data_IF_043279511233
#
_entry.id   IF_043279511233
#
_cell.length_a   1.000
_cell.length_b   1.000
_cell.length_c   1.000
_cell.angle_alpha   90.00
_cell.angle_beta   90.00
_cell.angle_gamma   90.00
#
_symmetry.space_group_name_H-M   'P 1'
#
loop_
_entity.id
_entity.type
_entity.pdbx_description
1 polymer ?
#
# COMPACT_ATOMS: atom_id res chain seq x y z
N UNK A 1 1.20 17.12 16.30
CA UNK A 1 1.03 15.16 16.60
C UNK A 1 1.06 14.26 15.64
N UNK A 2 2.17 13.24 15.43
CA UNK A 2 1.86 12.27 14.29
C UNK A 2 0.52 11.66 14.46
N UNK A 3 -0.33 11.13 13.77
CA UNK A 3 -1.55 10.53 13.65
C UNK A 3 -1.63 9.13 12.59
N UNK A 4 -2.31 8.17 13.30
CA UNK A 4 -2.39 6.95 12.09
C UNK A 4 -3.14 7.51 10.73
N UNK A 5 -3.04 6.63 9.94
CA UNK A 5 -3.32 6.85 8.17
C UNK A 5 -4.25 6.15 8.07
N UNK A 6 -5.35 6.36 7.04
CA UNK A 6 -6.21 5.71 6.70
C UNK A 6 -5.84 5.80 5.34
N UNK A 7 -5.58 4.61 4.85
CA UNK A 7 -4.98 4.94 3.06
C UNK A 7 -5.81 3.68 2.17
N UNK A 8 -6.38 4.44 1.48
CA UNK A 8 -6.97 3.83 0.35
C UNK A 8 -5.87 3.30 -0.82
N UNK A 9 -6.10 2.14 -1.07
CA UNK A 9 -5.26 1.55 -2.10
C UNK A 9 -5.43 0.90 -3.08
N UNK A 10 -5.70 1.71 -4.00
CA UNK A 10 -5.92 1.48 -5.37
C UNK A 10 -5.29 1.13 -6.49
N UNK A 11 -5.48 -0.03 -7.52
CA UNK A 11 -4.69 -0.87 -8.29
C UNK A 11 -5.16 -0.53 -9.66
N UNK A 12 -4.16 -0.28 -10.71
CA UNK A 12 -4.39 -0.20 -11.83
C UNK A 12 -3.92 -1.39 -12.57
N UNK A 13 -4.55 -2.01 -13.56
CA UNK A 13 -4.70 -2.45 -14.37
C UNK A 13 -4.81 -2.30 -16.56
N UNK A 14 -4.17 -2.47 -17.07
CA UNK A 14 -4.75 -1.80 -18.59
C UNK A 14 -5.51 -0.76 -18.02
N UNK A 15 -4.64 0.57 -17.68
CA UNK A 15 -5.16 1.61 -17.70
C UNK A 15 -6.70 1.76 -16.71
N UNK A 16 -7.24 0.68 -16.09
CA UNK A 16 -8.59 0.88 -15.36
C UNK A 16 -8.21 0.32 -14.12
N UNK A 17 -9.28 0.80 -13.06
CA UNK A 17 -9.04 0.51 -11.84
C UNK A 17 -9.34 -0.97 -11.41
N UNK A 18 -8.91 -1.90 -10.82
CA UNK A 18 -9.09 -3.37 -10.39
C UNK A 18 -9.30 -3.06 -9.42
N UNK A 19 -9.82 -4.56 -8.70
CA UNK A 19 -9.60 -5.45 -7.04
C UNK A 19 -9.51 -6.86 -7.54
N UNK A 20 -8.16 -7.18 -6.59
CA UNK A 20 -8.39 -8.59 -7.10
C UNK A 20 -8.63 -9.30 -5.88
N UNK A 21 -8.74 -10.64 -5.52
CA UNK A 21 -8.44 -11.75 -4.21
C UNK A 21 -7.15 -12.45 -4.36
N UNK A 22 -6.77 -12.46 -3.50
CA UNK A 22 -4.85 -13.26 -3.02
C UNK A 22 -4.19 -13.24 -4.33
N UNK A 23 -4.63 -11.76 -4.94
CA UNK A 23 -3.64 -11.29 -6.18
C UNK A 23 -4.12 -11.75 -7.69
N UNK A 24 -5.31 -12.90 -7.15
CA UNK A 24 -5.91 -13.42 -8.68
C UNK A 24 -7.13 -13.00 -9.10
N UNK A 25 -7.74 -12.90 -10.09
CA UNK A 25 -9.12 -13.12 -10.66
C UNK A 25 -8.86 -11.20 -10.50
N UNK A 26 -8.18 -10.25 -11.23
CA UNK A 26 -8.85 -8.84 -11.55
C UNK A 26 -9.93 -8.36 -11.73
N UNK A 27 -11.01 -7.79 -11.27
CA UNK A 27 -12.43 -7.80 -11.48
C UNK A 27 -12.33 -6.04 -11.59
N UNK A 28 -12.78 -5.29 -12.86
CA UNK A 28 -12.70 -4.23 -13.34
C UNK A 28 -13.60 -3.04 -12.07
N UNK A 29 -13.40 -1.97 -11.77
CA UNK A 29 -14.26 -1.45 -10.90
C UNK A 29 -14.47 -0.32 -11.15
N UNK A 30 -13.72 0.62 -12.45
CA UNK A 30 -14.02 1.96 -12.88
C UNK A 30 -12.75 2.61 -13.29
N UNK A 31 -12.73 3.89 -13.57
CA UNK A 31 -12.04 4.85 -14.02
C UNK A 31 -10.76 5.02 -12.62
N UNK A 32 -9.48 5.41 -12.87
CA UNK A 32 -8.71 5.71 -11.46
C UNK A 32 -8.84 7.17 -11.60
N UNK A 33 -9.05 8.04 -12.40
CA UNK A 33 -9.01 9.45 -12.32
C UNK A 33 -10.42 9.92 -11.73
N UNK A 34 -11.58 9.52 -11.82
CA UNK A 34 -13.04 9.50 -11.37
C UNK A 34 -12.48 9.08 -9.61
N UNK A 35 -12.26 8.00 -9.34
CA UNK A 35 -11.73 7.46 -8.36
C UNK A 35 -11.08 8.82 -7.15
N UNK A 36 -10.29 8.84 -7.48
CA UNK A 36 -9.21 10.09 -7.42
C UNK A 36 -9.96 11.44 -7.09
N UNK A 37 -10.95 12.02 -8.01
CA UNK A 37 -12.07 12.88 -7.63
C UNK A 37 -12.75 12.68 -6.27
N UNK A 38 -13.45 11.58 -5.98
CA UNK A 38 -14.24 11.30 -5.18
C UNK A 38 -13.51 11.17 -3.85
N UNK A 39 -12.23 10.40 -3.98
CA UNK A 39 -11.23 10.81 -2.55
C UNK A 39 -11.07 12.03 -2.20
N UNK A 40 -11.04 12.82 -3.03
CA UNK A 40 -10.57 14.22 -3.34
C UNK A 40 -11.71 14.76 -2.05
N UNK A 41 -13.35 14.56 -2.49
CA UNK A 41 -14.52 14.66 -1.89
C UNK A 41 -14.34 14.44 -0.41
N UNK A 42 -13.70 13.41 -0.16
CA UNK A 42 -13.98 12.84 1.09
C UNK A 42 -12.62 13.03 2.16
N UNK A 43 -11.83 13.87 1.45
CA UNK A 43 -10.55 14.25 2.46
C UNK A 43 -9.75 13.34 2.68
N UNK A 44 -9.35 11.66 2.05
CA UNK A 44 -8.28 11.02 2.24
C UNK A 44 -6.70 11.21 2.82
N UNK A 45 -6.74 10.65 4.12
CA UNK A 45 -5.32 11.01 4.64
C UNK A 45 -4.28 10.90 3.56
N UNK A 46 -4.02 9.88 2.58
CA UNK A 46 -3.13 9.69 1.24
C UNK A 46 -3.73 8.36 0.06
N UNK A 47 -3.58 8.39 -0.35
CA UNK A 47 -3.70 7.37 -1.32
C UNK A 47 -2.70 7.05 -1.73
N UNK A 48 -2.83 5.62 -1.74
CA UNK A 48 -1.34 4.18 -2.60
C UNK A 48 -2.24 4.50 -3.93
N UNK A 49 -1.56 4.59 -5.23
CA UNK A 49 -2.00 3.71 -6.85
C UNK A 49 -0.72 3.01 -6.98
N UNK A 50 -1.14 1.32 -7.49
CA UNK A 50 -0.05 0.42 -7.77
C UNK A 50 -0.43 -0.04 -9.17
N UNK A 51 0.41 0.23 -10.24
CA UNK A 51 -0.08 -0.28 -11.41
C UNK A 51 0.36 -1.71 -11.35
N UNK A 52 -0.41 -2.82 -11.28
CA UNK A 52 -0.03 -4.22 -10.84
C UNK A 52 0.66 -5.01 -11.55
N UNK A 53 0.45 -4.66 -12.99
CA UNK A 53 1.40 -5.45 -14.12
C UNK A 53 2.21 -4.66 -14.46
N UNK A 54 3.18 -3.73 -14.00
CA UNK A 54 3.84 -2.72 -15.00
C UNK A 54 5.13 -3.44 -14.88
N UNK A 55 5.42 -3.85 -13.56
CA UNK A 55 6.43 -4.90 -13.41
C UNK A 55 6.55 -6.44 -13.76
N UNK A 56 5.77 -6.70 -13.79
CA UNK A 56 5.64 -8.52 -14.21
C UNK A 56 5.24 -8.13 -15.55
N UNK A 57 4.74 -7.52 -16.45
CA UNK A 57 4.98 -7.18 -17.61
C UNK A 57 6.51 -6.45 -18.49
N UNK A 58 7.18 -6.04 -17.52
CA UNK A 58 8.58 -5.48 -17.66
C UNK A 58 8.54 -4.03 -18.49
N UNK A 59 7.42 -3.47 -17.93
CA UNK A 59 6.80 -1.88 -18.66
C UNK A 59 7.58 -0.73 -17.44
N UNK A 60 7.52 0.18 -18.25
CA UNK A 60 8.04 1.37 -17.32
C UNK A 60 6.60 2.00 -16.97
N UNK A 61 6.95 2.89 -15.62
CA UNK A 61 5.60 3.39 -15.62
C UNK A 61 4.73 4.27 -16.39
N UNK A 62 4.04 4.35 -15.99
CA UNK A 62 2.74 5.08 -17.34
C UNK A 62 3.02 6.55 -16.63
N UNK A 63 3.92 7.37 -17.66
CA UNK A 63 4.10 8.89 -16.44
C UNK A 63 2.75 9.39 -17.51
N UNK A 64 1.97 9.23 -18.22
CA UNK A 64 0.98 10.31 -19.01
C UNK A 64 -0.52 9.78 -17.70
N UNK A 65 -0.13 8.62 -17.19
CA UNK A 65 -1.64 8.19 -16.43
C UNK A 65 -1.16 8.47 -14.86
N UNK A 66 0.40 8.53 -14.64
CA UNK A 66 0.92 9.30 -13.12
C UNK A 66 0.86 11.25 -13.26
N UNK A 67 1.14 11.30 -14.21
CA UNK A 67 0.89 13.07 -14.27
C UNK A 67 -1.04 13.41 -13.95
N UNK A 68 -1.84 12.70 -15.22
CA UNK A 68 -2.82 12.91 -14.70
C UNK A 68 -3.61 12.69 -13.44
N UNK A 69 -3.00 11.68 -12.55
CA UNK A 69 -3.26 11.33 -11.52
C UNK A 69 -2.45 12.30 -10.31
N UNK A 70 -1.41 13.02 -10.30
CA UNK A 70 -1.10 14.06 -9.80
C UNK A 70 -1.56 15.49 -9.77
N UNK A 71 -1.94 16.07 -10.67
CA UNK A 71 -2.56 17.15 -11.52
C UNK A 71 -4.59 16.86 -10.61
N UNK A 72 -4.71 15.70 -10.86
CA UNK A 72 -6.00 15.71 -10.05
C UNK A 72 -6.19 15.54 -8.39
N UNK A 73 -4.72 14.93 -7.93
CA UNK A 73 -4.68 15.08 -6.27
C UNK A 73 -4.73 15.89 -5.58
N UNK A 74 -5.48 15.96 -4.70
CA UNK A 74 -5.31 16.98 -3.62
C UNK A 74 -4.65 16.70 -2.43
N UNK A 75 -4.51 14.85 -1.99
CA UNK A 75 -4.03 14.84 -1.23
C UNK A 75 -2.75 14.20 -1.34
N UNK A 76 -2.23 13.68 -0.29
CA UNK A 76 -0.89 13.05 -0.24
C UNK A 76 -0.50 11.47 -1.65
N UNK A 77 -0.06 11.55 -2.74
CA UNK A 77 0.07 10.69 -3.84
C UNK A 77 1.15 9.96 -3.46
N UNK A 78 0.74 8.72 -3.36
CA UNK A 78 2.07 7.14 -3.48
C UNK A 78 1.79 6.83 -4.81
N UNK A 79 2.69 6.64 -5.71
CA UNK A 79 2.76 5.77 -6.75
C UNK A 79 3.39 5.42 -6.76
N UNK A 80 3.51 4.06 -7.28
CA UNK A 80 3.70 2.63 -7.62
C UNK A 80 3.89 1.13 -8.25
N UNK A 81 4.81 0.43 -8.88
CA UNK A 81 4.74 -0.37 -10.59
C UNK A 81 5.45 0.34 -11.50
N UNK A 82 5.98 -0.45 -11.97
CA UNK A 82 7.48 -0.56 -13.22
C UNK A 82 8.19 0.28 -12.88
N UNK A 83 8.74 0.59 -11.71
CA UNK A 83 9.70 1.65 -11.49
C UNK A 83 10.89 0.53 -10.65
N UNK A 84 12.14 0.84 -11.47
CA UNK A 84 13.24 0.28 -11.27
C UNK A 84 14.98 0.88 -11.49
N UNK A 85 14.73 2.22 -11.27
CA UNK A 85 15.80 2.90 -11.88
C UNK A 85 15.94 4.11 -10.54
N UNK A 86 16.97 4.94 -10.13
CA UNK A 86 16.64 6.33 -9.85
C UNK A 86 16.00 7.29 -10.72
N UNK A 87 16.57 7.11 -11.89
CA UNK A 87 15.50 8.35 -12.79
C UNK A 87 14.20 8.59 -13.26
N UNK A 88 13.84 6.77 -12.87
CA UNK A 88 12.11 6.67 -12.94
C UNK A 88 11.52 7.61 -11.61
N UNK A 89 12.16 6.85 -10.18
CA UNK A 89 11.84 7.67 -9.15
C UNK A 89 12.22 9.13 -9.54
N UNK A 90 13.17 10.06 -9.78
CA UNK A 90 13.30 11.28 -10.00
C UNK A 90 12.20 11.81 -10.65
N UNK A 91 12.03 11.32 -11.93
CA UNK A 91 10.84 11.51 -12.81
C UNK A 91 9.34 11.57 -12.65
N UNK A 92 8.76 10.55 -11.31
CA UNK A 92 7.31 10.08 -10.88
C UNK A 92 7.74 11.47 -10.00
N UNK A 93 8.73 11.89 -9.00
CA UNK A 93 8.11 13.24 -8.01
C UNK A 93 8.62 14.54 -8.79
N UNK A 94 9.01 14.58 -10.17
CA UNK A 94 8.81 15.53 -11.13
C UNK A 94 8.13 16.10 -11.30
N UNK A 95 6.56 14.96 -11.63
CA UNK A 95 5.49 14.86 -11.91
C UNK A 95 4.21 15.77 -10.89
N UNK A 96 4.35 15.56 -9.18
CA UNK A 96 3.78 16.10 -8.30
C UNK A 96 3.45 14.88 -7.57
N UNK A 97 3.88 14.25 -7.74
CA UNK A 97 3.98 12.91 -6.64
C UNK A 97 4.51 12.74 -5.63
N UNK A 98 4.20 13.16 -3.98
CA UNK A 98 4.76 12.65 -2.96
C UNK A 98 5.81 11.46 -2.63
N UNK A 99 5.31 10.66 -2.96
CA UNK A 99 5.94 9.26 -3.06
C UNK A 99 6.29 8.31 -3.68
N UNK A 100 7.33 7.59 -3.81
CA UNK A 100 7.48 6.65 -5.02
C UNK A 100 7.22 5.23 -4.09
N UNK A 101 6.37 4.23 -4.33
CA UNK A 101 6.47 2.82 -3.98
C UNK A 101 7.18 2.13 -5.12
N UNK A 102 8.82 1.14 -4.45
CA UNK A 102 9.38 0.53 -5.32
C UNK A 102 9.23 -0.83 -4.86
N UNK A 103 8.70 -2.12 -5.12
CA UNK A 103 8.72 -3.62 -4.58
C UNK A 103 9.91 -4.36 -5.51
N UNK A 104 8.94 -4.81 -6.57
CA UNK A 104 10.05 -6.25 -7.16
C UNK A 104 11.88 -5.62 -7.34
N UNK A 105 11.83 -4.34 -8.20
CA UNK A 105 13.36 -3.87 -7.92
C UNK A 105 14.21 -4.12 -7.09
N UNK A 106 13.59 -3.26 -5.84
CA UNK A 106 14.39 -3.34 -4.78
C UNK A 106 14.61 -4.57 -3.36
N UNK A 107 13.90 -5.68 -4.35
CA UNK A 107 14.43 -7.37 -3.48
C UNK A 107 14.89 -7.74 -4.67
N UNK A 108 15.01 -7.38 -5.51
CA UNK A 108 16.23 -8.13 -6.66
C UNK A 108 17.54 -7.11 -6.23
N UNK A 109 17.61 -5.76 -6.18
CA UNK A 109 18.84 -4.65 -5.78
C UNK A 109 18.23 -3.97 -4.87
N UNK A 110 18.47 -4.21 -3.65
CA UNK A 110 18.88 -3.12 -2.20
C UNK A 110 19.01 -2.11 -2.62
N UNK A 111 20.38 -2.73 -3.27
CA UNK A 111 20.97 -0.58 -3.25
C UNK A 111 20.25 0.69 -4.06
N UNK A 112 19.29 -0.38 -4.76
CA UNK A 112 18.39 1.05 -5.20
C UNK A 112 17.55 2.31 -3.95
N UNK A 113 17.66 1.23 -3.06
CA UNK A 113 17.24 2.18 -1.59
C UNK A 113 17.87 3.27 -1.59
N UNK A 114 19.18 2.88 -1.61
CA UNK A 114 20.12 3.68 -0.53
C UNK A 114 20.40 5.15 -2.04
N UNK A 115 20.73 4.57 -3.65
CA UNK A 115 20.25 5.06 -4.37
C UNK A 115 19.33 6.32 -4.85
N UNK A 116 18.76 5.50 -4.69
CA UNK A 116 16.84 6.47 -4.22
C UNK A 116 16.67 7.10 -3.58
N UNK A 117 16.86 6.96 -1.50
CA UNK A 117 16.52 7.75 -0.92
C UNK A 117 17.81 8.99 -1.26
N UNK A 118 18.97 9.12 -1.61
CA UNK A 118 20.06 9.86 -1.63
C UNK A 118 19.05 11.32 -2.32
N UNK A 119 18.67 10.75 -3.49
CA UNK A 119 18.52 11.60 -4.48
C UNK A 119 16.94 12.03 -4.21
N UNK A 120 16.00 11.29 -3.81
CA UNK A 120 14.15 11.97 -3.68
C UNK A 120 14.10 12.38 -1.74
N UNK A 121 14.94 11.78 -0.81
CA UNK A 121 15.03 12.17 0.59
C UNK A 121 14.49 10.80 1.00
N UNK A 122 14.73 10.07 1.66
CA UNK A 122 14.21 9.02 2.50
C UNK A 122 12.52 8.89 2.83
N UNK A 123 11.88 10.45 3.35
CA UNK A 123 10.47 10.66 3.57
C UNK A 123 9.67 10.15 1.92
N UNK A 124 10.42 10.04 0.96
CA UNK A 124 9.58 10.30 -0.43
C UNK A 124 9.70 8.41 -0.89
N UNK A 125 10.51 8.04 -0.22
CA UNK A 125 10.61 6.79 -0.66
C UNK A 125 10.01 5.68 0.28
N UNK A 126 9.45 5.07 -0.33
CA UNK A 126 8.16 3.59 0.10
C UNK A 126 8.84 2.42 -0.45
N UNK A 127 8.97 1.01 -0.08
CA UNK A 127 9.06 0.08 0.17
C UNK A 127 7.86 -0.74 0.17
N UNK A 128 7.47 -1.63 -1.12
CA UNK A 128 6.23 -2.75 -0.99
C UNK A 128 6.62 -3.77 -0.63
N UNK A 129 6.54 -4.74 0.27
CA UNK A 129 6.62 -5.87 0.28
C UNK A 129 5.73 -6.57 0.18
N UNK A 130 5.38 -7.48 -0.97
CA UNK A 130 4.19 -8.31 -0.94
C UNK A 130 4.62 -9.63 -0.31
N UNK A 131 3.85 -10.21 0.59
CA UNK A 131 4.67 -11.41 1.76
C UNK A 131 3.51 -12.30 1.90
N UNK A 132 3.52 -13.40 1.48
CA UNK A 132 2.47 -14.93 1.77
C UNK A 132 3.41 -15.34 2.62
N UNK A 133 2.45 -16.20 3.74
CA UNK A 133 2.67 -17.30 4.40
C UNK A 133 3.34 -18.87 4.01
N UNK A 134 4.13 -19.28 4.40
CA UNK A 134 4.77 -20.29 4.34
C UNK A 134 3.70 -21.90 4.28
N UNK A 135 3.77 -22.53 3.47
CA UNK A 135 2.69 -23.27 3.76
C UNK A 135 3.58 -24.31 5.27
N UNK A 136 2.12 -24.65 6.02
CA UNK A 136 2.30 -25.40 7.20
C UNK A 136 3.65 -24.49 7.88
N UNK A 137 3.82 -23.44 7.65
CA UNK A 137 4.80 -22.90 8.38
C UNK A 137 3.83 -21.53 9.43
N UNK A 138 5.12 -20.87 10.36
CA UNK A 138 4.55 -19.74 10.70
C UNK A 138 5.63 -18.55 10.43
N UNK A 139 5.93 -19.05 9.45
CA UNK A 139 7.00 -18.01 8.33
C UNK A 139 6.39 -17.71 7.06
N UNK A 140 7.24 -16.30 6.96
CA UNK A 140 7.06 -16.02 5.25
C UNK A 140 7.69 -15.58 4.35
N UNK A 141 7.36 -15.60 3.79
CA UNK A 141 8.42 -15.26 2.23
C UNK A 141 7.88 -13.86 1.58
N UNK A 142 8.94 -13.34 1.17
CA UNK A 142 8.49 -11.74 -0.33
C UNK A 142 7.94 -12.53 -1.10
N UNK A 143 7.53 -12.02 -2.05
CA UNK A 143 6.88 -12.63 -3.64
C UNK A 143 7.68 -11.52 -4.02
N UNK A 144 7.55 -11.37 -5.60
CA UNK A 144 7.49 -10.42 -6.43
C UNK A 144 7.22 -11.12 -8.06
N UNK A 145 6.87 -9.93 -8.55
CA UNK A 145 6.35 -9.63 -10.01
C UNK A 145 4.65 -9.81 -9.80
N UNK A 146 3.72 -9.33 -9.11
CA UNK A 146 2.14 -9.18 -8.79
C UNK A 146 2.10 -10.87 -8.30
N UNK A 147 2.91 -11.21 -6.88
CA UNK A 147 2.79 -12.45 -6.50
C UNK A 147 3.47 -13.75 -7.39
N UNK A 148 3.74 -13.67 -8.35
CA UNK A 148 3.86 -14.67 -8.99
C UNK A 148 5.59 -15.76 -8.91
N UNK A 149 6.21 -14.39 -8.48
CA UNK A 149 7.68 -15.17 -8.07
C UNK A 149 8.03 -15.51 -6.43
N UNK A 150 8.34 -16.40 -5.78
CA UNK A 150 8.67 -16.48 -4.69
C UNK A 150 10.22 -16.42 -4.32
N UNK A 151 10.94 -15.61 -3.64
CA UNK A 151 11.90 -14.99 -3.70
C UNK A 151 12.76 -16.09 -2.71
N UNK A 152 12.44 -16.87 -1.57
CA UNK A 152 12.30 -17.32 -0.70
C UNK A 152 13.18 -16.49 0.98
N UNK A 153 13.41 -14.88 0.32
CA UNK A 153 13.68 -14.09 1.10
C UNK A 153 12.81 -14.04 2.52
N UNK A 154 13.21 -13.64 3.90
CA UNK A 154 12.79 -13.38 4.78
C UNK A 154 11.90 -12.06 5.33
N UNK A 155 10.81 -11.65 5.41
CA UNK A 155 10.20 -10.30 5.49
C UNK A 155 11.12 -9.26 6.44
N UNK A 156 11.49 -10.14 7.89
CA UNK A 156 11.87 -9.79 8.94
C UNK A 156 13.12 -9.25 8.72
N UNK A 157 13.93 -9.99 7.74
CA UNK A 157 15.20 -9.79 8.06
C UNK A 157 15.53 -8.52 6.90
N UNK A 158 14.68 -8.67 5.73
CA UNK A 158 14.95 -7.84 4.71
C UNK A 158 14.24 -6.37 5.54
N UNK A 159 13.18 -6.87 5.24
CA UNK A 159 12.73 -5.10 6.28
C UNK A 159 13.76 -3.97 7.31
N UNK A 160 14.65 -4.52 8.06
CA UNK A 160 15.33 -4.37 8.37
C UNK A 160 16.55 -4.27 7.35
N UNK A 161 17.27 -4.39 6.53
CA UNK A 161 18.09 -4.19 5.36
C UNK A 161 17.73 -2.80 4.42
N UNK A 162 16.47 -3.06 4.51
CA UNK A 162 15.96 -1.82 3.50
C UNK A 162 16.13 -0.24 4.64
N UNK A 163 15.53 -0.30 5.29
CA UNK A 163 15.54 0.34 6.54
C UNK A 163 17.01 1.40 6.96
N UNK A 164 18.05 0.04 6.79
CA UNK A 164 19.10 0.54 6.81
C UNK A 164 19.84 1.48 5.60
N UNK A 165 19.11 1.00 4.60
CA UNK A 165 19.68 1.64 3.28
C UNK A 165 18.67 2.73 2.95
N UNK A 166 17.80 3.44 3.79
CA UNK A 166 17.54 4.26 3.94
C UNK A 166 16.30 4.59 3.46
N UNK A 167 15.03 3.33 3.66
CA UNK A 167 13.67 3.49 2.98
C UNK A 167 12.86 3.90 4.23
N UNK A 168 12.56 4.79 3.81
CA UNK A 168 11.27 6.23 4.19
C UNK A 168 10.05 5.40 5.08
N UNK A 169 9.26 4.65 4.85
CA UNK A 169 8.47 3.57 4.76
C UNK A 169 8.13 2.38 4.31
N UNK A 170 7.88 1.55 5.29
CA UNK A 170 7.38 0.25 4.19
C UNK A 170 6.13 -0.10 4.75
N UNK A 171 5.44 -0.64 3.62
CA UNK A 171 4.22 -1.13 3.33
C UNK A 171 4.38 -2.56 3.18
N UNK A 172 3.98 -3.11 4.13
CA UNK A 172 3.24 -5.18 4.11
C UNK A 172 2.13 -5.42 3.54
N UNK A 173 1.97 -5.60 2.36
CA UNK A 173 0.93 -6.52 1.87
C UNK A 173 0.94 -7.80 1.85
N UNK A 174 0.02 -8.25 2.51
CA UNK A 174 -0.06 -9.35 3.14
C UNK A 174 -1.29 -10.30 1.52
N UNK A 175 -0.92 -10.82 1.27
CA UNK A 175 -1.27 -11.71 -0.36
C UNK A 175 -2.30 -12.67 -0.09
N UNK A 176 -2.17 -13.32 1.13
CA UNK A 176 -3.24 -14.36 1.29
C UNK A 176 -4.53 -13.43 2.13
N UNK A 177 -4.38 -12.03 2.51
CA UNK A 177 -5.42 -11.28 3.09
C UNK A 177 -6.21 -10.47 1.67
N UNK A 178 -5.46 -10.17 0.92
CA UNK A 178 -5.41 -9.20 -0.26
C UNK A 178 -7.36 -9.88 -0.54
N UNK A 179 -8.12 -8.96 -0.64
CA UNK A 179 -9.43 -8.60 -1.19
C UNK A 179 -10.17 -9.34 -0.51
N UNK A 180 -9.27 -10.36 0.34
CA UNK A 180 -10.41 -11.10 1.55
C UNK A 180 -11.56 -10.56 2.06
N UNK A 181 -11.37 -9.28 2.83
CA UNK A 181 -12.01 -8.43 3.86
C UNK A 181 -12.30 -9.52 5.83
N UNK A 182 -11.33 -10.53 5.30
CA UNK A 182 -11.77 -11.08 7.01
C UNK A 182 -10.54 -10.20 7.95
N UNK A 183 -9.88 -9.07 7.82
CA UNK A 183 -8.92 -8.54 8.96
C UNK A 183 -7.47 -8.43 8.86
N UNK A 184 -6.73 -7.65 9.09
CA UNK A 184 -5.39 -7.89 8.72
C UNK A 184 -4.50 -9.02 9.59
N UNK A 185 -3.47 -9.77 8.86
CA UNK A 185 -2.19 -10.45 9.67
C UNK A 185 -1.80 -9.58 10.52
N UNK A 186 -2.68 -9.61 11.63
CA UNK A 186 -1.53 -8.78 13.19
C UNK A 186 -0.46 -10.15 13.45
N UNK A 187 -0.48 -11.45 13.06
CA UNK A 187 0.92 -11.58 13.67
C UNK A 187 1.94 -11.55 12.60
N UNK A 188 1.95 -11.23 11.56
CA UNK A 188 2.92 -10.60 11.16
C UNK A 188 3.43 -9.48 10.81
N UNK A 189 2.59 -8.10 11.13
CA UNK A 189 2.80 -6.94 11.64
C UNK A 189 3.41 -6.71 13.42
N UNK A 190 2.90 -7.69 14.33
CA UNK A 190 3.38 -7.83 15.29
C UNK A 190 4.97 -8.26 15.34
N UNK A 191 5.18 -9.07 14.39
CA UNK A 191 6.83 -9.70 14.18
C UNK A 191 7.80 -8.13 13.58
N UNK A 192 7.30 -7.29 12.49
CA UNK A 192 7.91 -6.28 12.24
C UNK A 192 7.84 -5.13 12.86
N UNK A 193 7.05 -4.65 13.76
CA UNK A 193 7.30 -3.54 14.18
C UNK A 193 8.16 -3.10 15.60
N UNK A 194 8.11 -4.27 16.30
CA UNK A 194 9.46 -4.34 17.12
C UNK A 194 10.87 -4.50 16.54
N UNK A 195 10.87 -4.62 15.05
CA UNK A 195 12.24 -4.82 14.40
C UNK A 195 12.41 -3.41 13.68
N UNK A 196 11.37 -2.49 13.48
CA UNK A 196 12.28 -1.50 12.66
C UNK A 196 11.46 -0.23 13.07
N UNK A 197 12.35 0.93 13.13
CA UNK A 197 12.20 2.39 13.24
C UNK A 197 11.75 2.73 12.74
N UNK A 198 10.96 3.09 11.48
CA UNK A 198 10.15 3.14 10.41
C UNK A 198 9.00 3.47 10.38
N UNK A 199 8.00 4.66 10.10
CA UNK A 199 6.95 4.03 9.54
C UNK A 199 6.19 2.92 8.73
N UNK A 200 5.48 2.26 9.54
CA UNK A 200 4.66 0.85 8.54
C UNK A 200 3.62 0.79 7.80
N UNK A 201 2.97 0.49 7.40
CA UNK A 201 1.73 0.84 6.49
C UNK A 201 1.36 -0.78 5.98
N UNK A 202 0.17 -1.27 6.61
CA UNK A 202 -0.30 -2.78 6.93
C UNK A 202 -1.80 -2.75 5.75
N UNK A 203 -1.23 -3.01 4.40
CA UNK A 203 -2.29 -3.78 3.53
C UNK A 203 -2.46 -5.31 3.20
N UNK A 204 -3.73 -4.96 3.01
CA UNK A 204 -4.33 -6.34 2.61
C UNK A 204 -5.12 -6.85 3.92
N UNK A 205 -6.51 -7.10 3.40
CA UNK A 205 -7.25 -7.94 4.53
C UNK A 205 -8.34 -6.99 5.66
N UNK A 206 -8.60 -5.92 5.19
CA UNK A 206 -9.39 -4.80 5.81
C UNK A 206 -10.62 -5.02 5.35
N UNK A 207 -11.75 -5.49 5.74
CA UNK A 207 -13.17 -5.44 5.58
C UNK A 207 -14.40 -4.39 6.47
N UNK A 208 -13.31 -3.64 7.74
CA UNK A 208 -14.61 -3.03 8.17
C UNK A 208 -13.61 -2.23 8.30
N UNK A 209 -14.44 -0.66 9.00
CA UNK A 209 -13.65 0.23 9.92
C UNK A 209 -12.89 -0.20 11.38
N UNK A 210 -13.96 -1.30 12.04
CA UNK A 210 -13.30 -2.00 13.01
C UNK A 210 -12.14 -2.67 12.91
N UNK A 211 -11.65 -3.45 11.92
CA UNK A 211 -10.45 -3.71 11.34
C UNK A 211 -9.57 -2.87 11.44
N UNK A 212 -9.93 -1.66 10.76
CA UNK A 212 -8.91 -0.50 11.06
C UNK A 212 -8.56 0.22 12.13
N UNK A 213 -9.18 0.02 13.11
CA UNK A 213 -9.37 0.73 14.40
C UNK A 213 -8.73 -0.24 15.66
N UNK A 214 -8.75 -1.86 14.98
CA UNK A 214 -8.36 -2.85 16.19
C UNK A 214 -6.87 -2.59 15.70
N UNK A 215 -6.27 -2.49 14.54
CA UNK A 215 -5.39 -2.43 14.12
C UNK A 215 -4.16 -0.73 15.03
N UNK A 216 -5.35 0.08 14.79
CA UNK A 216 -4.18 1.39 15.33
C UNK A 216 -3.99 1.46 16.87
N UNK A 217 -5.21 0.71 17.52
CA UNK A 217 -5.35 0.56 19.19
C UNK A 217 -4.58 -0.66 19.43
N UNK A 218 -3.88 -1.29 18.70
CA UNK A 218 -2.81 -2.40 18.70
C UNK A 218 -1.39 -2.28 18.54
N UNK A 219 -1.47 -1.04 17.52
CA UNK A 219 -0.01 -0.68 16.83
C UNK A 219 0.91 0.74 17.27
N UNK A 220 -0.57 1.42 17.85
CA UNK A 220 -0.29 3.00 17.26
C UNK A 220 -0.48 3.38 15.99
N UNK A 221 0.71 4.16 15.92
CA UNK A 221 1.38 5.13 14.98
C UNK A 221 1.56 4.23 13.83
N UNK A 222 0.28 3.37 12.60
CA UNK A 222 0.37 2.71 11.55
C UNK A 222 -0.24 3.08 10.37
N UNK A 223 -0.31 2.88 9.17
CA UNK A 223 -0.20 3.08 8.21
C UNK A 223 -1.74 1.98 7.96
N UNK A 224 -2.69 2.49 8.06
CA UNK A 224 -3.67 1.44 7.89
C UNK A 224 -4.63 1.42 6.43
N UNK A 225 -3.94 0.53 5.23
CA UNK A 225 -3.89 0.43 3.98
C UNK A 225 -5.17 -0.41 3.48
N UNK A 226 -6.37 -0.21 2.97
CA UNK A 226 -7.14 -1.13 2.18
C UNK A 226 -7.69 -0.92 0.75
N UNK A 227 -7.94 -1.63 0.33
CA UNK A 227 -8.49 -1.28 -1.11
C UNK A 227 -9.98 -1.71 -1.06
N UNK A 228 -10.47 -2.99 -1.12
CA UNK A 228 -11.59 -3.47 -1.16
C UNK A 228 -12.46 -2.93 -0.48
N UNK A 229 -12.35 -2.65 0.91
CA UNK A 229 -12.99 -2.19 1.75
C UNK A 229 -13.58 0.10 1.58
N UNK A 230 -12.75 0.25 0.56
CA UNK A 230 -13.20 1.37 0.14
C UNK A 230 -13.51 1.89 -1.51
N UNK A 231 -13.70 0.34 -2.02
CA UNK A 231 -14.05 0.19 -3.15
C UNK A 231 -15.75 -0.38 -3.14
N UNK A 232 -15.69 -1.32 -2.24
CA UNK A 232 -16.91 -2.06 -2.31
C UNK A 232 -17.71 -1.92 -1.21
N UNK A 233 -19.09 -1.99 -1.22
CA UNK A 233 -20.07 -1.68 -0.46
C UNK A 233 -21.22 -3.00 -0.44
N UNK A 234 -21.60 -3.52 0.81
CA UNK A 234 -22.71 -4.39 1.29
C UNK A 234 -21.90 -5.36 0.64
N UNK A 235 -22.96 -6.67 1.05
CA UNK A 235 -22.33 -8.34 1.05
C UNK A 235 -22.54 -8.63 -1.02
N UNK A 236 -23.46 -8.04 -1.75
CA UNK A 236 -22.78 -8.30 -3.12
C UNK A 236 -21.91 -7.36 -3.76
N UNK A 237 -21.13 -6.44 -2.87
CA UNK A 237 -20.20 -5.89 -3.39
C UNK A 237 -20.18 -4.55 -4.58
N UNK A 238 -21.30 -4.06 -4.50
CA UNK A 238 -21.47 -3.22 -4.95
C UNK A 238 -20.31 -2.07 -5.43
N UNK A 239 -19.94 -1.79 -6.63
CA UNK A 239 -18.87 -0.62 -6.15
C UNK A 239 -19.52 0.43 -6.06
N UNK A 240 -18.62 1.11 -4.90
CA UNK A 240 -19.28 2.24 -4.69
C UNK A 240 -18.21 2.68 -4.01
N UNK A 241 -17.28 3.47 -4.11
CA UNK A 241 -16.39 4.80 -3.26
C UNK A 241 -16.81 5.17 -2.02
N UNK A 242 -15.81 4.84 -0.80
CA UNK A 242 -16.47 5.51 0.29
C UNK A 242 -15.38 5.44 0.99
N UNK A 243 -15.51 6.32 2.29
CA UNK A 243 -14.54 6.75 3.35
C UNK A 243 -14.97 6.88 4.28
N UNK A 244 -14.21 7.17 5.66
CA UNK A 244 -15.05 7.55 6.93
C UNK A 244 -14.90 8.62 7.10
N UNK A 245 -16.32 9.42 6.84
CA UNK A 245 -15.86 10.81 7.60
C UNK A 245 -14.96 11.28 8.83
N UNK A 246 -15.01 12.54 9.20
CA UNK A 246 -14.08 13.29 10.36
C UNK A 246 -14.72 12.40 11.74
N UNK A 247 -15.94 12.53 11.75
CA UNK A 247 -16.70 11.62 12.95
C UNK A 247 -16.28 10.19 13.24
N UNK A 248 -16.43 9.97 12.05
CA UNK A 248 -15.76 8.37 12.20
C UNK A 248 -14.59 7.74 12.59
N UNK A 249 -13.81 9.02 11.83
CA UNK A 249 -12.21 8.92 11.99
C UNK A 249 -11.35 9.28 13.30
N UNK A 250 -12.21 9.96 13.68
CA UNK A 250 -12.21 10.21 15.45
C UNK A 250 -12.66 9.54 16.29
N UNK A 251 -13.72 8.67 15.66
CA UNK A 251 -14.28 7.60 16.86
C UNK A 251 -13.34 6.23 16.48
N UNK A 252 -12.66 5.93 15.34
CA UNK A 252 -11.72 4.85 14.91
C UNK A 252 -10.58 5.35 15.92
N UNK A 253 -9.81 6.15 16.15
CA UNK A 253 -8.88 6.99 17.05
C UNK A 253 -9.02 6.79 18.31
N UNK A 254 -10.13 6.93 18.78
CA UNK A 254 -10.47 7.07 20.52
C UNK A 254 -10.88 5.53 20.70
N UNK A 255 -10.21 5.66 21.95
CA UNK A 255 -9.95 4.09 22.92
C UNK A 255 -11.45 3.25 23.42
N UNK A 256 -12.22 4.30 23.67
CA UNK A 256 -13.42 4.30 24.17
C UNK A 256 -14.78 3.90 22.81
N UNK A 257 -14.61 4.01 22.30
CA UNK A 257 -15.95 3.54 21.32
C UNK A 257 -16.28 2.39 20.17
N UNK A 258 -15.29 1.33 20.50
CA UNK A 258 -16.04 0.19 19.98
C UNK A 258 -16.04 -1.26 21.71
N UNK A 259 -16.04 0.05 22.83
CA UNK A 259 -16.58 -0.93 23.83
C UNK A 259 -17.88 -0.73 24.55
N UNK A 260 -18.60 -0.33 23.59
CA UNK A 260 -20.13 -0.33 23.54
C UNK A 260 -20.90 -1.26 22.95
#
# INVERSE_FOLDING_TARGET
MLRPRIIPCLLIKNKGLVKTINFLDPKYVGDPINAVRIFNEKEVDELIVLDIDASADNREPDYNMIQNLAEECRMPLCYGGGVKTVRQVEKIISLGVEKVAISSAVVENPNLVAEASECIGNQSLVVVLDVKKRYLSSKYNIWINNGKKNTGKDPMAFSQQIQNLGAGEIVINSIDNDGRMKGYDFTLIQKLINLIGIPVTLLGGAGSLQDIGSLIRKFGLVGAAAGSLFVFKGIYRAVLINYPNRLEKDAIFDENYFVS
#
